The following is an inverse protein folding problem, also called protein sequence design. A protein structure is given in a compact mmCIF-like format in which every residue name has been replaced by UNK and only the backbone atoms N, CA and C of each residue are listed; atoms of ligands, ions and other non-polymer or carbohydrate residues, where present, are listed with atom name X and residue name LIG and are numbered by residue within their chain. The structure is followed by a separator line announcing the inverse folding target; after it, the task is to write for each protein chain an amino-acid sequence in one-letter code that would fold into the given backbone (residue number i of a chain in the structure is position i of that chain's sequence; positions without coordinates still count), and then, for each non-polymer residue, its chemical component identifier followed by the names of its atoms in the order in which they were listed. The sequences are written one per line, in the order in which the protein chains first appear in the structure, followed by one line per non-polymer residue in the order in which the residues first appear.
data_IF_301289082437
#
_entry.id   IF_301289082437
#
_cell.length_a   1.000
_cell.length_b   1.000
_cell.length_c   1.000
_cell.angle_alpha   90.00
_cell.angle_beta   90.00
_cell.angle_gamma   90.00
#
_symmetry.space_group_name_H-M   'P 1'
#
loop_
_entity.id
_entity.type
_entity.pdbx_description
1 polymer ?
#
# COMPACT_ATOMS: atom_id res chain seq x y z
N UNK A 1 11.19 3.73 12.99
CA UNK A 1 11.74 5.62 12.49
C UNK A 1 11.95 6.37 13.87
N UNK A 2 11.35 5.63 14.81
CA UNK A 2 12.16 6.52 16.14
C UNK A 2 13.30 6.21 16.62
N UNK A 3 13.45 4.76 16.27
CA UNK A 3 14.78 4.06 17.03
C UNK A 3 15.70 4.16 16.22
N UNK A 4 15.56 4.60 14.67
CA UNK A 4 16.60 4.89 13.65
C UNK A 4 16.84 6.48 13.80
N UNK A 5 15.66 7.20 13.95
CA UNK A 5 16.04 8.45 14.40
C UNK A 5 16.92 8.74 15.62
N UNK A 6 16.26 8.33 16.75
CA UNK A 6 17.40 8.29 18.29
C UNK A 6 18.85 7.84 17.94
N UNK A 7 18.74 6.92 16.88
CA UNK A 7 20.25 6.39 16.88
C UNK A 7 20.85 7.54 16.36
N UNK A 8 20.35 7.93 15.04
CA UNK A 8 21.08 9.26 13.99
C UNK A 8 21.68 9.84 15.05
N UNK A 9 20.68 10.78 15.53
CA UNK A 9 21.13 11.60 16.43
C UNK A 9 22.12 11.53 17.66
N UNK A 10 22.05 10.32 18.08
CA UNK A 10 23.33 9.88 19.20
C UNK A 10 25.07 10.54 18.23
N UNK A 11 24.21 9.46 17.09
CA UNK A 11 26.05 9.35 16.56
C UNK A 11 26.26 10.88 15.68
N UNK A 12 25.25 11.34 15.13
CA UNK A 12 25.21 12.45 15.21
C UNK A 12 25.75 14.26 15.78
N UNK A 13 25.16 14.01 16.99
CA UNK A 13 25.80 14.97 18.13
C UNK A 13 27.45 14.87 18.33
N UNK A 14 28.42 13.95 18.44
CA UNK A 14 29.95 14.20 18.74
C UNK A 14 30.22 14.97 17.48
N UNK A 15 29.32 14.50 16.60
CA UNK A 15 29.90 15.43 14.47
C UNK A 15 29.95 16.95 14.44
N UNK A 16 28.84 17.29 15.20
CA UNK A 16 28.72 18.73 15.21
C UNK A 16 29.58 19.11 16.71
N UNK A 17 29.67 18.95 17.49
CA UNK A 17 30.77 19.34 18.78
C UNK A 17 32.02 19.24 18.06
N UNK A 18 32.94 17.89 17.29
CA UNK A 18 34.17 18.09 16.83
C UNK A 18 34.06 18.93 15.50
N UNK A 19 33.06 19.29 14.91
CA UNK A 19 32.98 20.19 13.47
C UNK A 19 33.32 19.59 12.19
N UNK A 20 33.24 18.09 12.52
CA UNK A 20 33.23 17.06 11.44
C UNK A 20 32.22 16.86 10.62
N UNK A 21 31.00 17.19 10.88
CA UNK A 21 29.69 17.35 10.48
C UNK A 21 29.82 18.01 8.68
N UNK A 22 29.13 17.31 8.01
CA UNK A 22 29.22 17.71 6.47
C UNK A 22 27.80 18.08 6.32
N UNK A 23 27.72 19.41 6.24
CA UNK A 23 25.92 20.06 5.79
C UNK A 23 26.06 20.18 4.49
N UNK A 24 24.89 19.51 3.84
CA UNK A 24 24.51 19.71 2.40
C UNK A 24 22.86 20.82 2.65
N UNK A 25 22.93 21.62 1.34
CA UNK A 25 21.49 22.37 1.27
C UNK A 25 20.29 21.79 0.90
N UNK A 26 19.64 21.65 1.29
CA UNK A 26 18.42 20.80 1.15
C UNK A 26 17.63 20.97 -0.01
N UNK A 27 17.38 20.66 -1.70
CA UNK A 27 17.16 21.02 -2.63
C UNK A 27 15.99 21.94 -2.14
N UNK A 28 15.63 22.63 -3.08
CA UNK A 28 14.75 23.97 -3.29
C UNK A 28 13.28 22.96 -3.80
N UNK A 29 13.59 22.37 -4.99
CA UNK A 29 12.40 21.21 -5.39
C UNK A 29 12.58 19.78 -4.82
N UNK A 30 10.93 19.59 -4.31
CA UNK A 30 11.35 18.17 -3.86
C UNK A 30 11.03 17.47 -4.64
N UNK A 31 11.74 16.10 -4.74
CA UNK A 31 11.61 15.26 -5.88
C UNK A 31 10.47 14.09 -5.65
N UNK A 32 9.95 14.03 -4.35
CA UNK A 32 8.93 13.58 -4.17
C UNK A 32 7.66 14.61 -3.74
N UNK A 33 6.42 14.22 -4.32
CA UNK A 33 5.29 14.38 -4.07
C UNK A 33 4.72 14.94 -2.65
N UNK A 34 4.18 16.04 -2.07
CA UNK A 34 3.94 16.20 -0.85
C UNK A 34 3.19 15.01 -0.61
N UNK A 35 3.23 14.39 0.56
CA UNK A 35 2.87 13.35 1.93
C UNK A 35 1.92 14.59 2.70
N UNK A 36 0.52 14.16 2.04
CA UNK A 36 -0.35 14.81 2.75
C UNK A 36 -1.01 14.20 3.82
N UNK A 37 -1.55 14.40 4.66
CA UNK A 37 -2.94 13.43 6.10
C UNK A 37 -3.21 12.34 4.79
N UNK A 38 -2.66 11.31 5.63
CA UNK A 38 -4.03 10.14 5.58
C UNK A 38 -5.53 10.45 5.96
N UNK A 39 -6.33 10.02 4.91
CA UNK A 39 -7.69 10.00 5.19
C UNK A 39 -8.70 8.84 4.34
N UNK A 40 -9.54 8.48 5.60
CA UNK A 40 -10.37 7.21 5.19
C UNK A 40 -10.93 7.43 3.68
N UNK A 41 -10.95 8.32 3.00
CA UNK A 41 -11.31 8.24 1.59
C UNK A 41 -10.29 7.62 0.93
N UNK A 42 -8.67 7.88 0.82
CA UNK A 42 -7.62 7.28 0.70
C UNK A 42 -7.73 6.09 0.40
N UNK A 43 -8.62 4.90 1.11
CA UNK A 43 -9.03 3.57 1.04
C UNK A 43 -9.64 2.65 0.30
N UNK A 44 -10.03 3.75 -0.25
CA UNK A 44 -11.14 3.73 -1.56
C UNK A 44 -10.59 2.90 -2.51
N UNK A 45 -10.59 1.21 -2.86
CA UNK A 45 -9.46 1.22 -4.39
C UNK A 45 -10.65 1.58 -5.79
N UNK A 46 -9.20 1.61 -6.34
CA UNK A 46 -9.72 2.14 -7.78
C UNK A 46 -9.26 1.24 -8.67
N UNK A 47 -10.03 0.47 -8.87
CA UNK A 47 -9.64 -1.01 -9.80
C UNK A 47 -9.31 -0.58 -11.48
N UNK A 48 -9.19 0.58 -11.63
CA UNK A 48 -8.19 0.80 -13.03
C UNK A 48 -6.99 0.75 -12.55
N UNK A 49 -6.44 1.19 -11.44
CA UNK A 49 -5.21 1.15 -11.05
C UNK A 49 -4.31 -0.25 -11.48
N UNK A 50 -3.01 -0.31 -11.80
CA UNK A 50 -2.38 -1.66 -11.59
C UNK A 50 -2.28 -2.60 -10.27
N UNK A 51 -2.17 -3.78 -10.53
CA UNK A 51 -2.69 -4.67 -8.85
C UNK A 51 -1.41 -4.01 -8.26
N UNK A 52 -0.25 -4.18 -8.83
CA UNK A 52 1.19 -3.54 -7.79
C UNK A 52 0.96 -2.49 -7.01
N UNK A 53 0.00 -1.14 -7.56
CA UNK A 53 -0.05 -0.07 -7.09
C UNK A 53 -1.25 -0.51 -5.83
N UNK A 54 -2.03 -0.74 -6.30
CA UNK A 54 -3.37 -1.82 -5.45
C UNK A 54 -2.56 -2.41 -4.40
N UNK A 55 -1.80 -3.47 -4.45
CA UNK A 55 -1.21 -3.94 -3.20
C UNK A 55 -0.48 -3.23 -2.61
N UNK A 56 0.38 -1.96 -3.08
CA UNK A 56 0.98 -1.09 -2.05
C UNK A 56 0.16 -0.21 -1.58
N UNK A 57 -0.91 0.54 -1.81
CA UNK A 57 -1.81 0.67 -1.10
C UNK A 57 -2.32 0.07 -0.32
N UNK A 58 -3.16 -1.07 -0.28
CA UNK A 58 -3.38 -1.92 1.12
C UNK A 58 -2.43 -2.53 1.92
N UNK A 59 -1.68 -2.30 1.35
CA UNK A 59 -0.04 -2.66 2.51
C UNK A 59 0.19 -1.33 3.69
N UNK A 60 0.36 0.03 2.62
CA UNK A 60 0.38 1.07 3.10
C UNK A 60 -0.64 1.43 4.37
N UNK A 61 -2.04 1.11 3.69
CA UNK A 61 -3.16 1.63 4.40
C UNK A 61 -3.58 0.61 5.33
N UNK A 62 -2.67 -0.24 6.06
CA UNK A 62 -2.74 -1.02 7.00
C UNK A 62 -1.94 -0.80 8.09
N UNK A 63 -2.62 -1.12 9.58
CA UNK A 63 -4.04 -1.11 9.84
C UNK A 63 -4.93 -0.56 9.50
N UNK A 64 -4.49 1.50 9.63
CA UNK A 64 -5.55 2.58 9.40
C UNK A 64 -5.12 3.26 7.95
N UNK A 65 -6.31 3.95 7.66
CA UNK A 65 -7.30 3.95 7.62
C UNK A 65 -8.32 1.96 6.92
N UNK A 66 -7.41 1.31 6.52
CA UNK A 66 -7.71 0.19 5.72
C UNK A 66 -8.21 0.43 4.40
N UNK A 67 -7.54 -0.37 2.98
CA UNK A 67 -7.91 -0.03 2.29
C UNK A 67 -9.45 -1.23 1.71
N UNK A 68 -10.60 -0.74 1.22
CA UNK A 68 -11.81 -0.84 1.39
C UNK A 68 -12.73 -1.19 -0.54
N UNK A 69 -13.28 -1.60 -0.77
CA UNK A 69 -13.89 -1.82 -1.73
C UNK A 69 -15.46 -1.94 -1.81
N UNK A 70 -16.26 -1.90 -2.44
CA UNK A 70 -17.94 -2.27 -2.45
C UNK A 70 -18.06 -3.19 -3.19
N UNK A 71 -18.93 -4.24 -2.80
CA UNK A 71 -19.45 -5.75 -3.21
C UNK A 71 -20.54 -5.60 -3.13
N UNK A 72 -22.23 -5.69 -3.64
CA UNK A 72 -23.33 -6.30 -3.79
C UNK A 72 -23.85 -5.05 -2.74
N UNK A 73 -23.47 -4.31 -2.87
CA UNK A 73 -23.76 -2.62 -1.96
C UNK A 73 -23.59 -2.88 -0.61
N UNK A 74 -22.20 -3.69 -0.84
CA UNK A 74 -21.83 -3.73 1.05
C UNK A 74 -20.33 -3.12 1.38
N UNK A 75 -19.69 -2.73 2.13
CA UNK A 75 -18.24 -2.30 1.96
C UNK A 75 -17.42 -3.53 2.08
N UNK A 76 -16.83 -3.87 1.66
CA UNK A 76 -15.53 -5.06 2.14
C UNK A 76 -13.81 -4.29 2.27
N UNK A 77 -13.79 -4.81 3.46
CA UNK A 77 -12.27 -4.50 3.91
C UNK A 77 -11.31 -5.80 3.26
N UNK A 78 -10.02 -5.04 2.90
CA UNK A 78 -9.05 -5.60 2.30
C UNK A 78 -7.84 -5.43 3.60
N UNK A 79 -7.39 -6.55 3.93
CA UNK A 79 -6.20 -6.17 4.42
C UNK A 79 -4.96 -7.17 4.44
N UNK A 80 -5.10 -7.48 3.38
CA UNK A 80 -3.69 -8.15 2.56
C UNK A 80 -3.83 -8.61 1.10
N UNK A 81 -2.98 -8.07 0.25
CA UNK A 81 -3.06 -8.65 -1.02
C UNK A 81 -2.00 -8.63 -1.50
N UNK A 82 -1.82 -9.80 -2.75
CA UNK A 82 -1.01 -10.13 -3.20
C UNK A 82 -1.39 -10.24 -4.87
N UNK A 83 0.12 -9.74 -5.68
CA UNK A 83 -0.19 -9.88 -7.13
C UNK A 83 -0.39 -11.21 -7.61
N UNK A 84 -0.90 -12.09 -8.52
CA UNK A 84 -0.95 -12.81 -9.17
C UNK A 84 -0.46 -12.89 -10.74
N UNK A 85 -0.21 -13.59 -11.10
CA UNK A 85 0.25 -13.55 -13.14
C UNK A 85 -0.80 -13.98 -13.82
N UNK A 86 -1.16 -13.39 -14.79
CA UNK A 86 -2.21 -13.35 -15.57
C UNK A 86 -2.45 -14.74 -16.12
N UNK A 87 -3.34 -16.06 -15.68
CA UNK A 87 -3.92 -17.25 -15.77
C UNK A 87 -5.46 -17.32 -16.17
N UNK A 88 -6.00 -16.11 -17.53
CA UNK A 88 -7.32 -16.39 -17.50
C UNK A 88 -8.37 -15.53 -18.30
N UNK A 89 -9.58 -15.59 -18.35
CA UNK A 89 -9.52 -15.04 -19.17
C UNK A 89 -9.85 -13.75 -19.03
N UNK A 90 -10.15 -12.67 -19.86
CA UNK A 90 -9.80 -11.11 -19.72
C UNK A 90 -11.39 -10.81 -19.77
N UNK A 91 -11.64 -10.47 -18.25
CA UNK A 91 -12.74 -9.75 -17.76
C UNK A 91 -12.21 -8.06 -17.04
N UNK A 92 -13.24 -7.42 -16.94
CA UNK A 92 -13.49 -6.14 -16.86
C UNK A 92 -13.07 -5.87 -15.66
N UNK A 93 -12.28 -4.92 -15.21
CA UNK A 93 -11.52 -4.57 -14.21
C UNK A 93 -12.50 -4.59 -12.87
N UNK A 94 -12.28 -5.28 -11.30
CA UNK A 94 -13.38 -4.58 -10.37
C UNK A 94 -13.82 -5.91 -10.35
N UNK A 95 -13.80 -7.22 -11.45
CA UNK A 95 -14.61 -8.50 -11.88
C UNK A 95 -14.17 -9.16 -10.60
N UNK A 96 -14.56 -10.08 -9.51
CA UNK A 96 -14.62 -10.87 -8.81
C UNK A 96 -14.49 -12.47 -9.53
N UNK A 97 -13.54 -13.30 -9.37
CA UNK A 97 -13.38 -14.43 -10.26
C UNK A 97 -13.79 -15.86 -9.42
N UNK A 98 -13.67 -15.24 -8.11
CA UNK A 98 -14.32 -16.53 -6.98
C UNK A 98 -13.46 -16.53 -6.15
N UNK A 99 -13.63 -17.49 -5.22
CA UNK A 99 -12.86 -17.59 -3.86
C UNK A 99 -11.73 -18.75 -4.11
N UNK A 100 -10.55 -18.50 -3.92
CA UNK A 100 -9.23 -19.14 -3.78
C UNK A 100 -8.95 -19.80 -2.90
N UNK A 101 -9.02 -21.22 -2.72
CA UNK A 101 -9.33 -21.86 -1.42
C UNK A 101 -10.29 -22.36 -0.44
N UNK A 102 -9.53 -23.57 -0.13
CA UNK A 102 -10.76 -24.12 0.79
C UNK A 102 -10.45 -23.88 2.51
N UNK A 103 -9.92 -23.35 3.07
CA UNK A 103 -9.86 -22.71 4.14
C UNK A 103 -10.58 -21.92 4.63
N UNK A 104 -11.79 -22.08 5.44
CA UNK A 104 -12.80 -20.80 6.00
C UNK A 104 -12.76 -20.23 6.49
N UNK A 105 -11.24 -19.53 7.19
CA UNK A 105 -10.65 -18.17 8.37
C UNK A 105 -10.55 -17.43 7.30
N UNK A 106 -10.00 -17.08 6.32
CA UNK A 106 -10.09 -15.99 5.32
C UNK A 106 -10.85 -16.08 3.74
N UNK A 107 -11.63 -14.96 3.38
CA UNK A 107 -12.31 -15.40 2.44
C UNK A 107 -11.11 -14.61 1.46
N UNK A 108 -10.60 -15.29 0.41
CA UNK A 108 -9.25 -14.85 -0.15
C UNK A 108 -10.59 -15.09 -1.63
N UNK A 109 -10.31 -13.95 -2.01
CA UNK A 109 -11.16 -13.47 -3.38
C UNK A 109 -9.82 -13.19 -4.39
N UNK A 110 -9.78 -13.32 -5.45
CA UNK A 110 -9.04 -12.95 -6.68
C UNK A 110 -10.42 -12.18 -7.67
N UNK A 111 -9.57 -10.62 -7.55
CA UNK A 111 -10.34 -9.91 -8.75
C UNK A 111 -9.16 -9.01 -9.38
N UNK A 112 -9.71 -8.56 -10.51
CA UNK A 112 -8.82 -8.59 -11.89
C UNK A 112 -8.61 -6.83 -11.56
N UNK A 113 -7.89 -6.16 -11.83
CA UNK A 113 -7.09 -4.48 -12.00
C UNK A 113 -6.94 -4.47 -13.29
N UNK A 114 -6.54 -3.92 -13.70
CA UNK A 114 -6.58 -2.85 -15.43
C UNK A 114 -5.30 -4.22 -16.11
N UNK A 115 -4.44 -4.47 -15.44
CA UNK A 115 -3.44 -5.29 -16.04
C UNK A 115 -2.86 -6.40 -15.80
N UNK A 116 -3.38 -7.17 -14.10
CA UNK A 116 -2.79 -8.12 -13.82
C UNK A 116 -3.98 -8.70 -12.72
N UNK A 117 -3.77 -9.75 -11.97
CA UNK A 117 -4.60 -10.33 -11.01
C UNK A 117 -4.01 -9.98 -9.91
N UNK A 118 -5.14 -9.58 -9.04
CA UNK A 118 -4.73 -9.50 -7.50
C UNK A 118 -5.59 -10.50 -6.56
N UNK A 119 -4.78 -11.30 -5.56
CA UNK A 119 -5.38 -11.83 -4.77
C UNK A 119 -5.83 -11.11 -3.60
N UNK A 120 -7.02 -10.74 -2.81
CA UNK A 120 -7.24 -10.17 -1.95
C UNK A 120 -7.95 -10.82 -0.41
N UNK A 121 -7.37 -10.66 0.57
CA UNK A 121 -7.15 -11.34 2.43
C UNK A 121 -8.34 -10.22 2.75
N UNK A 122 -9.70 -10.98 3.03
CA UNK A 122 -10.84 -9.84 2.95
C UNK A 122 -11.24 -10.20 4.73
#
# INVERSE_FOLDING_TARGET
MSESGAKLLVDTLPMLEDGSAVFEKQPEESTTPYAAMISKKMGELDWTKSATELERLIRGLNPWPSAFSHLNGKTLKIWEASVEEENGEKKAPGTEMGLAGADCTAINSVCRTCDEWILLCI
#
